data_IF_744818079365
#
_entry.id   IF_744818079365
#
_cell.length_a   1.000
_cell.length_b   1.000
_cell.length_c   1.000
_cell.angle_alpha   90.00
_cell.angle_beta   90.00
_cell.angle_gamma   90.00
#
_symmetry.space_group_name_H-M   'P 1'
#
loop_
_entity.id
_entity.type
_entity.pdbx_description
1 polymer ?
#
# COMPACT_ATOMS: atom_id res chain seq x y z
N UNK A 1 7.49 -0.49 13.22
CA UNK A 1 8.91 0.10 12.78
C UNK A 1 8.90 0.80 14.26
N UNK A 2 10.20 1.38 14.27
CA UNK A 2 10.30 1.98 15.85
C UNK A 2 11.29 3.29 15.38
N UNK A 3 10.89 4.41 16.29
CA UNK A 3 11.71 5.64 15.59
C UNK A 3 11.51 6.23 17.07
N UNK A 4 12.59 7.19 16.82
CA UNK A 4 12.35 8.52 18.07
C UNK A 4 12.24 9.98 17.47
N UNK A 5 12.03 10.75 18.29
CA UNK A 5 11.87 12.40 18.18
C UNK A 5 12.60 12.50 17.49
N UNK A 6 13.13 13.50 16.82
CA UNK A 6 14.70 14.01 16.09
C UNK A 6 13.91 16.01 15.84
N UNK A 7 15.43 16.44 16.22
CA UNK A 7 14.93 17.90 16.53
C UNK A 7 15.00 18.61 14.70
N UNK A 8 15.30 17.88 13.71
CA UNK A 8 15.15 18.31 12.42
C UNK A 8 14.51 17.80 11.53
N UNK A 9 13.69 16.87 11.96
CA UNK A 9 12.53 16.09 11.19
C UNK A 9 11.39 15.42 12.21
N UNK A 10 10.43 15.03 11.77
CA UNK A 10 8.93 14.76 12.67
C UNK A 10 9.64 13.69 13.49
N UNK A 11 10.59 12.43 12.72
CA UNK A 11 11.09 11.72 13.63
C UNK A 11 12.39 10.88 13.08
N UNK A 12 13.38 10.16 13.71
CA UNK A 12 14.27 9.34 13.07
C UNK A 12 14.40 7.86 13.22
N UNK A 13 13.36 6.91 12.04
CA UNK A 13 13.51 5.29 12.29
C UNK A 13 14.76 4.74 12.63
N UNK A 14 14.26 3.77 13.98
CA UNK A 14 15.85 3.21 14.06
C UNK A 14 15.64 2.13 14.73
N UNK A 15 14.65 1.01 14.07
CA UNK A 15 14.89 -0.13 14.15
C UNK A 15 13.52 -0.20 13.10
N UNK A 16 13.06 -1.55 12.20
CA UNK A 16 12.08 -1.68 11.42
C UNK A 16 11.89 -3.35 11.11
N UNK A 17 10.87 -3.93 11.12
CA UNK A 17 10.20 -4.98 10.74
C UNK A 17 9.49 -5.27 9.70
N UNK A 18 9.40 -5.98 8.66
CA UNK A 18 8.33 -6.50 7.69
C UNK A 18 8.27 -7.93 7.14
N UNK A 19 6.93 -8.09 7.43
CA UNK A 19 6.96 -9.49 6.55
C UNK A 19 5.27 -9.48 5.99
N UNK A 20 5.72 -10.22 4.68
CA UNK A 20 4.00 -10.48 3.97
C UNK A 20 3.76 -11.88 4.72
N UNK A 21 2.84 -11.70 5.47
CA UNK A 21 1.45 -12.93 6.32
C UNK A 21 0.60 -13.27 4.95
N UNK A 22 0.02 -12.52 4.27
CA UNK A 22 -0.71 -13.05 3.60
C UNK A 22 -2.29 -13.28 4.59
N UNK A 23 -2.66 -12.22 5.35
CA UNK A 23 -3.46 -12.33 6.68
C UNK A 23 -5.19 -13.08 5.68
N UNK A 24 -5.08 -12.02 4.38
CA UNK A 24 -6.35 -12.47 3.69
C UNK A 24 -6.18 -13.00 2.68
N UNK A 25 -5.78 -14.39 2.71
CA UNK A 25 -5.45 -15.71 1.76
C UNK A 25 -6.98 -16.06 2.15
N UNK A 26 -7.21 -16.88 1.19
CA UNK A 26 -8.49 -17.31 1.40
C UNK A 26 -9.71 -16.78 1.58
N UNK A 27 -10.10 -15.54 2.14
CA UNK A 27 -10.71 -14.42 3.31
C UNK A 27 -12.03 -14.49 2.53
N UNK A 28 -11.80 -13.99 0.91
CA UNK A 28 -12.99 -14.00 -0.40
C UNK A 28 -13.88 -14.95 -0.48
N UNK A 29 -13.44 -16.16 -0.08
CA UNK A 29 -13.87 -17.33 -0.58
C UNK A 29 -14.92 -17.78 0.93
N UNK A 30 -13.97 -17.77 1.98
CA UNK A 30 -14.84 -18.29 3.16
C UNK A 30 -15.39 -17.49 4.13
N UNK A 31 -15.33 -16.07 4.03
CA UNK A 31 -15.51 -15.53 4.85
C UNK A 31 -14.71 -15.13 6.44
N UNK A 32 -13.49 -15.63 6.60
CA UNK A 32 -12.71 -15.73 7.52
C UNK A 32 -10.94 -15.93 7.67
N UNK A 33 -10.45 -15.60 8.32
CA UNK A 33 -9.09 -16.01 8.28
C UNK A 33 -8.62 -17.39 8.42
N UNK A 34 -7.97 -17.85 7.68
CA UNK A 34 -7.44 -19.25 7.69
C UNK A 34 -6.73 -19.27 8.84
N UNK A 35 -6.78 -20.52 9.74
CA UNK A 35 -5.73 -20.83 10.57
C UNK A 35 -4.28 -20.31 10.22
N UNK A 36 -3.66 -21.22 9.64
CA UNK A 36 -1.99 -20.76 8.99
C UNK A 36 -2.23 -19.48 8.91
N UNK A 37 -3.19 -18.60 8.42
CA UNK A 37 -2.60 -17.16 8.24
C UNK A 37 -2.57 -16.58 9.34
N UNK A 38 -3.37 -16.93 10.11
CA UNK A 38 -3.30 -16.12 11.85
C UNK A 38 -1.91 -16.88 12.25
N UNK A 39 -1.42 -17.55 12.07
CA UNK A 39 -0.07 -18.34 12.92
C UNK A 39 1.24 -17.49 12.39
N UNK A 40 1.36 -17.77 10.81
CA UNK A 40 1.70 -16.31 10.43
C UNK A 40 1.94 -14.91 10.61
N UNK A 41 1.36 -14.18 11.07
CA UNK A 41 0.57 -13.41 11.56
C UNK A 41 1.02 -13.07 12.84
N UNK A 42 0.75 -13.74 13.78
CA UNK A 42 1.18 -14.09 15.05
C UNK A 42 2.80 -14.75 15.36
N UNK A 43 4.06 -15.37 14.56
CA UNK A 43 5.29 -15.55 14.35
C UNK A 43 5.62 -14.39 14.45
N UNK A 44 4.81 -13.29 13.16
CA UNK A 44 5.58 -11.53 12.84
C UNK A 44 5.39 -10.88 13.88
N UNK A 45 4.40 -11.54 14.41
CA UNK A 45 3.94 -10.14 15.47
C UNK A 45 4.68 -10.22 17.04
N UNK A 46 5.02 -11.85 17.26
CA UNK A 46 5.94 -11.94 17.88
C UNK A 46 7.16 -11.48 18.31
N UNK A 47 7.94 -11.42 16.87
CA UNK A 47 8.94 -10.37 16.78
C UNK A 47 8.58 -9.26 16.55
N UNK A 48 7.75 -8.45 16.70
CA UNK A 48 7.90 -6.92 16.42
C UNK A 48 7.54 -6.49 18.35
N UNK A 49 7.23 -7.38 18.95
CA UNK A 49 6.96 -7.43 20.81
C UNK A 49 7.86 -7.63 21.18
N UNK A 50 8.79 -8.81 20.89
CA UNK A 50 10.29 -8.66 21.14
C UNK A 50 11.18 -7.50 20.74
N UNK A 51 11.37 -6.92 19.67
CA UNK A 51 11.95 -5.46 19.54
C UNK A 51 11.07 -4.63 20.43
N UNK A 52 9.78 -4.21 20.30
CA UNK A 52 9.33 -3.31 21.67
C UNK A 52 9.80 -3.35 23.08
N UNK A 53 10.01 -4.38 23.90
CA UNK A 53 10.32 -4.61 24.47
C UNK A 53 11.60 -4.76 24.91
N UNK A 54 12.93 -4.82 24.03
CA UNK A 54 13.84 -4.91 23.79
C UNK A 54 14.74 -3.49 23.75
N UNK A 55 13.75 -3.10 22.98
CA UNK A 55 14.30 -1.05 22.70
C UNK A 55 13.59 -0.23 24.02
N UNK A 56 12.69 -0.22 24.84
CA UNK A 56 12.11 0.01 25.34
C UNK A 56 11.12 1.13 24.91
N UNK A 57 10.07 0.76 24.34
CA UNK A 57 9.73 1.89 23.72
C UNK A 57 8.49 2.34 24.15
N UNK A 58 8.51 3.83 24.73
CA UNK A 58 7.57 4.50 25.71
C UNK A 58 5.96 4.44 24.94
N UNK A 59 5.88 4.57 23.64
CA UNK A 59 4.37 4.60 23.40
C UNK A 59 4.06 3.66 22.23
N UNK A 60 3.30 3.17 21.88
CA UNK A 60 2.95 2.03 21.16
C UNK A 60 1.58 1.85 21.02
N UNK A 61 1.33 2.05 19.17
CA UNK A 61 0.16 2.13 18.54
C UNK A 61 0.50 1.00 17.36
N UNK A 62 -0.71 0.42 17.47
CA UNK A 62 -1.01 -0.92 16.33
C UNK A 62 -2.17 -1.24 15.89
N UNK A 63 -2.19 -1.67 14.79
CA UNK A 63 -3.63 -1.23 13.98
C UNK A 63 -3.60 -2.90 13.19
N UNK A 64 -4.99 -2.87 13.11
CA UNK A 64 -5.40 -4.32 12.06
C UNK A 64 -6.65 -3.40 11.28
N UNK A 65 -6.28 -3.73 9.55
CA UNK A 65 -7.02 -2.86 8.51
C UNK A 65 -8.37 -4.39 8.32
N UNK A 66 -8.08 -4.53 6.32
CA UNK A 66 -9.42 -4.38 5.81
C UNK A 66 -9.24 -6.37 5.77
N UNK A 67 -8.65 -7.17 6.15
CA UNK A 67 -8.27 -8.47 6.50
C UNK A 67 -9.14 -8.64 8.00
N UNK A 68 -8.54 -8.24 8.94
CA UNK A 68 -9.67 -8.40 9.98
C UNK A 68 -11.08 -7.56 10.70
N UNK A 69 -11.21 -6.29 10.07
CA UNK A 69 -12.26 -5.86 9.02
C UNK A 69 -13.58 -6.68 8.95
N UNK A 70 -12.80 -7.62 8.25
CA UNK A 70 -14.31 -8.16 7.26
C UNK A 70 -14.16 -9.28 7.93
N UNK A 71 -13.14 -10.42 8.38
CA UNK A 71 -13.04 -11.24 8.72
C UNK A 71 -14.35 -11.57 9.43
N UNK A 72 -14.94 -12.83 9.97
CA UNK A 72 -16.04 -13.17 11.03
C UNK A 72 -15.19 -13.64 12.28
N UNK A 73 -14.16 -14.07 12.14
CA UNK A 73 -13.32 -14.27 13.00
C UNK A 73 -12.10 -13.14 13.38
N UNK A 74 -12.12 -12.36 12.75
CA UNK A 74 -11.36 -10.98 13.24
C UNK A 74 -10.82 -10.35 15.02
N UNK A 75 -12.35 -10.73 15.45
CA UNK A 75 -12.02 -10.17 17.16
C UNK A 75 -11.39 -11.59 17.93
N UNK A 76 -11.53 -12.80 17.38
CA UNK A 76 -10.55 -13.62 17.66
C UNK A 76 -9.34 -13.80 17.48
N UNK A 77 -8.76 -13.44 16.25
CA UNK A 77 -7.65 -13.16 15.42
C UNK A 77 -6.67 -12.42 16.83
N UNK A 78 -7.71 -11.60 16.54
CA UNK A 78 -6.60 -9.80 17.97
C UNK A 78 -6.80 -10.55 18.96
N UNK A 79 -7.87 -11.12 19.65
CA UNK A 79 -7.82 -11.48 20.82
C UNK A 79 -6.56 -12.73 21.51
N UNK A 80 -6.41 -13.53 20.09
CA UNK A 80 -5.71 -14.16 20.23
C UNK A 80 -4.04 -13.91 20.23
N UNK A 81 -3.47 -12.72 19.40
CA UNK A 81 -2.87 -11.90 19.20
C UNK A 81 -2.11 -11.30 21.32
N UNK A 82 -3.40 -10.68 21.50
CA UNK A 82 -2.55 -9.88 22.46
C UNK A 82 -2.39 -11.27 23.90
N UNK A 83 -3.08 -11.92 23.72
CA UNK A 83 -2.84 -13.08 24.32
C UNK A 83 -1.35 -13.83 24.39
N UNK A 84 -1.03 -14.23 23.38
CA UNK A 84 0.37 -14.56 23.05
C UNK A 84 1.28 -13.51 22.80
N UNK A 85 1.34 -12.39 22.62
CA UNK A 85 2.10 -11.15 22.69
C UNK A 85 2.23 -10.20 23.23
N UNK A 86 1.01 -10.02 23.99
CA UNK A 86 0.64 -8.60 24.97
C UNK A 86 0.50 -7.42 23.70
N UNK A 87 0.65 -7.25 22.38
CA UNK A 87 -0.07 -6.45 21.72
C UNK A 87 -1.37 -6.24 21.56
N UNK A 88 -1.48 -5.21 22.00
CA UNK A 88 -2.58 -4.51 22.09
C UNK A 88 -3.34 -4.21 20.56
N UNK A 89 -3.90 -4.44 19.61
CA UNK A 89 -3.86 -4.00 18.33
C UNK A 89 -5.77 -3.66 18.04
N UNK A 90 -5.44 -2.40 17.32
CA UNK A 90 -6.99 -2.28 17.49
C UNK A 90 -7.62 -2.29 15.82
N UNK A 91 -8.73 -2.68 15.03
CA UNK A 91 -9.31 -2.13 13.98
C UNK A 91 -9.70 -0.98 13.87
N UNK A 92 -8.94 -0.45 12.93
CA UNK A 92 -8.78 1.00 12.64
C UNK A 92 -10.40 1.02 11.18
N UNK A 93 -11.05 1.91 11.19
CA UNK A 93 -11.93 2.28 9.74
C UNK A 93 -10.96 2.97 8.69
N UNK A 94 -12.00 2.64 6.98
CA UNK A 94 -10.82 2.46 6.00
C UNK A 94 -10.59 4.33 5.54
N UNK A 95 -11.77 5.14 6.50
CA UNK A 95 -11.41 6.59 6.43
C UNK A 95 -9.79 6.67 7.38
N UNK A 96 -9.52 6.06 8.34
CA UNK A 96 -8.47 6.41 9.36
C UNK A 96 -7.26 5.90 8.81
N UNK A 97 -7.40 4.88 7.93
CA UNK A 97 -6.53 3.97 6.98
C UNK A 97 -5.55 5.36 6.29
N UNK A 98 -6.77 5.72 5.26
CA UNK A 98 -6.60 6.53 4.63
C UNK A 98 -5.80 8.06 5.16
N UNK A 99 -6.39 8.37 6.03
CA UNK A 99 -5.78 9.24 6.54
C UNK A 99 -4.55 9.20 7.10
N UNK A 100 -4.27 8.14 7.17
CA UNK A 100 -2.95 7.73 8.03
C UNK A 100 -1.64 7.56 7.01
N UNK A 101 -2.28 6.30 6.15
CA UNK A 101 -1.53 7.20 4.70
C UNK A 101 -0.85 7.94 3.96
N UNK A 102 -1.60 9.23 3.86
CA UNK A 102 -1.87 10.52 3.77
C UNK A 102 -0.94 10.58 4.54
N UNK A 103 -0.98 11.02 5.89
CA UNK A 103 0.11 11.90 6.69
C UNK A 103 1.23 11.38 6.33
N UNK A 104 1.61 9.68 6.18
CA UNK A 104 3.00 9.78 5.98
C UNK A 104 3.94 10.06 4.74
N UNK A 105 2.91 10.22 3.61
CA UNK A 105 3.42 10.44 2.13
C UNK A 105 2.79 12.20 1.76
N UNK A 106 2.19 12.89 2.44
CA UNK A 106 1.82 14.21 2.13
C UNK A 106 3.35 15.03 1.79
N UNK A 107 4.08 15.00 2.38
CA UNK A 107 5.50 15.60 2.39
C UNK A 107 6.27 15.09 0.89
N UNK A 108 5.93 14.31 0.37
CA UNK A 108 6.11 14.22 -1.45
C UNK A 108 5.78 14.88 -2.20
N UNK A 109 4.07 15.30 -1.89
CA UNK A 109 3.29 15.73 -3.07
C UNK A 109 4.39 17.64 -2.69
N UNK A 110 5.01 17.72 -3.39
CA UNK A 110 5.60 18.67 -3.56
C UNK A 110 5.60 19.99 -5.20
N UNK A 111 4.69 19.59 -5.85
CA UNK A 111 5.08 20.09 -7.36
C UNK A 111 4.17 21.40 -7.23
N UNK A 112 3.23 22.09 -6.19
CA UNK A 112 2.84 23.16 -5.58
C UNK A 112 1.50 23.24 -6.47
N UNK A 113 1.20 21.59 -7.11
CA UNK A 113 -0.50 21.87 -7.81
C UNK A 113 -1.61 21.81 -7.12
N UNK A 114 -3.01 22.36 -7.12
CA UNK A 114 -3.88 22.48 -6.90
C UNK A 114 -4.32 21.60 -5.82
N UNK A 115 -4.25 20.00 -6.85
CA UNK A 115 -4.83 18.76 -6.74
C UNK A 115 -4.41 17.95 -6.50
N UNK A 116 -4.37 16.70 -5.83
CA UNK A 116 -3.37 15.78 -5.73
C UNK A 116 -4.44 13.96 -5.51
N UNK A 117 -3.75 13.14 -6.16
CA UNK A 117 -4.67 11.74 -6.17
C UNK A 117 -3.68 10.90 -5.09
N UNK A 118 -3.52 10.27 -4.29
CA UNK A 118 -3.05 9.63 -3.12
C UNK A 118 -3.93 8.22 -3.31
N UNK A 119 -2.52 7.00 -3.32
CA UNK A 119 -3.30 6.04 -3.31
C UNK A 119 -2.56 5.01 -2.40
N UNK A 120 -2.88 3.96 -1.82
CA UNK A 120 -2.47 2.88 -0.67
C UNK A 120 -2.82 1.81 -1.14
N UNK A 121 -1.53 0.46 -2.27
CA UNK A 121 -2.58 -0.86 -2.38
C UNK A 121 -1.80 -1.72 -1.07
N UNK A 122 -2.96 -1.87 -0.56
CA UNK A 122 -2.80 -3.18 0.50
C UNK A 122 -3.18 -4.62 0.04
N UNK A 123 -2.63 -5.26 1.42
CA UNK A 123 -3.13 -6.88 0.83
C UNK A 123 -4.69 -7.50 0.24
N UNK A 124 -5.53 -6.81 1.43
CA UNK A 124 -7.06 -7.00 1.34
C UNK A 124 -7.47 -5.89 0.54
N UNK A 125 -7.23 -4.18 0.45
CA UNK A 125 -7.86 -3.46 -0.01
C UNK A 125 -6.95 -2.44 -0.68
N UNK A 126 -7.64 -1.31 -1.32
CA UNK A 126 -6.98 -0.24 -2.28
C UNK A 126 -7.40 0.96 -1.64
N UNK A 127 -6.96 2.09 -0.83
CA UNK A 127 -7.31 3.59 -0.71
C UNK A 127 -7.01 4.33 -2.01
N UNK A 128 -8.29 5.00 -2.33
CA UNK A 128 -7.90 6.05 -3.62
C UNK A 128 -8.23 7.49 -3.07
N UNK A 129 -7.60 8.75 -2.61
CA UNK A 129 -7.69 9.67 -2.07
C UNK A 129 -8.20 11.13 -2.94
N UNK A 130 -8.91 11.68 -2.75
CA UNK A 130 -9.07 12.73 -3.87
C UNK A 130 -8.49 13.90 -2.83
N UNK A 131 -7.61 15.02 -3.36
CA UNK A 131 -6.90 15.58 -2.39
C UNK A 131 -7.19 17.21 -2.88
N UNK A 132 -7.07 18.28 -1.89
CA UNK A 132 -6.93 19.88 -2.00
C UNK A 132 -6.13 19.99 -1.44
N UNK A 133 -5.38 20.79 -1.98
CA UNK A 133 -4.02 21.89 -1.50
C UNK A 133 -4.51 22.94 -0.94
N UNK A 134 -4.29 22.67 0.41
CA UNK A 134 -4.67 24.41 1.26
C UNK A 134 -3.09 24.58 1.86
N UNK A 135 -3.81 25.92 2.48
CA UNK A 135 -2.09 26.63 2.86
C UNK A 135 -1.86 26.16 4.35
N UNK A 136 -2.08 24.89 5.13
CA UNK A 136 -1.52 23.93 5.60
C UNK A 136 -0.92 22.87 5.32
N UNK A 137 -1.29 22.85 3.97
CA UNK A 137 -0.90 21.23 3.59
C UNK A 137 -1.59 20.54 2.13
N UNK A 138 -1.44 19.27 2.68
CA UNK A 138 -2.66 18.49 2.09
C UNK A 138 -3.77 18.16 2.66
N UNK A 139 -5.20 18.32 2.19
CA UNK A 139 -6.27 18.17 2.79
C UNK A 139 -7.35 16.58 2.01
N UNK A 140 -7.39 15.81 2.98
CA UNK A 140 -8.50 14.75 1.57
C UNK A 140 -10.05 15.77 1.71
N UNK A 141 -10.07 16.16 0.15
CA UNK A 141 -11.87 16.14 -0.36
C UNK A 141 -12.39 14.79 -0.01
N UNK A 142 -12.30 13.83 -0.51
CA UNK A 142 -12.73 12.38 -0.71
C UNK A 142 -12.32 11.47 -1.04
N UNK A 143 -12.58 10.08 -1.07
CA UNK A 143 -12.08 8.85 -0.99
C UNK A 143 -12.73 7.95 -1.38
N UNK A 144 -12.03 6.37 -1.57
CA UNK A 144 -12.79 5.73 -1.93
C UNK A 144 -11.60 4.25 -2.11
N UNK A 145 -12.28 3.27 -0.42
CA UNK A 145 -11.72 1.88 -0.42
C UNK A 145 -12.50 1.05 -0.81
N UNK A 146 -11.50 0.49 -2.29
CA UNK A 146 -11.46 -0.08 -2.87
C UNK A 146 -11.79 -1.95 -2.05
N UNK A 147 -12.86 -2.63 -2.07
CA UNK A 147 -12.29 -4.45 -1.43
C UNK A 147 -11.70 -4.90 -1.74
N UNK A 148 -10.29 -4.28 -2.92
CA UNK A 148 -9.59 -4.80 -4.25
C UNK A 148 -8.20 -5.06 -3.43
N UNK A 149 -7.29 -5.73 -2.71
CA UNK A 149 -5.52 -5.62 -2.70
C UNK A 149 -5.31 -6.56 -3.42
N UNK A 150 -4.31 -6.70 -3.28
CA UNK A 150 -3.15 -7.44 -4.32
C UNK A 150 -3.28 -9.32 -3.91
N UNK A 151 -3.72 -9.26 -2.86
CA UNK A 151 -3.97 -11.00 -2.20
C UNK A 151 -5.38 -11.36 -3.22
N UNK A 152 -6.70 -10.51 -3.07
CA UNK A 152 -7.70 -10.93 -3.71
C UNK A 152 -7.66 -11.25 -5.85
N UNK A 153 -7.01 -9.83 -5.95
CA UNK A 153 -6.36 -9.80 -7.88
C UNK A 153 -5.60 -11.16 -8.06
N UNK A 154 -4.48 -11.49 -6.82
CA UNK A 154 -3.57 -12.62 -7.11
C UNK A 154 -4.39 -14.12 -7.14
N UNK A 155 -5.04 -14.01 -6.44
CA UNK A 155 -5.85 -15.60 -6.33
C UNK A 155 -6.72 -15.79 -7.73
N UNK A 156 -7.43 -14.67 -8.48
CA UNK A 156 -7.99 -14.62 -9.62
C UNK A 156 -7.03 -14.59 -10.88
N UNK A 157 -6.14 -13.98 -10.92
CA UNK A 157 -5.28 -14.28 -11.95
C UNK A 157 -3.92 -15.40 -11.73
N UNK A 158 -3.83 -15.99 -10.55
CA UNK A 158 -3.20 -16.92 -10.64
C UNK A 158 -1.15 -16.70 -10.26
N UNK A 159 -0.84 -17.34 -9.86
CA UNK A 159 0.74 -17.25 -9.92
C UNK A 159 1.45 -17.43 -11.36
N UNK A 160 0.86 -17.91 -12.35
CA UNK A 160 1.77 -18.51 -13.25
C UNK A 160 2.25 -16.95 -14.24
N UNK A 161 2.03 -17.31 -16.23
CA UNK A 161 2.00 -16.32 -16.82
C UNK A 161 0.74 -15.68 -16.66
N UNK A 162 0.24 -14.39 -16.86
CA UNK A 162 -0.99 -13.97 -16.76
C UNK A 162 -1.49 -13.94 -18.53
N UNK A 163 -2.38 -14.16 -18.67
CA UNK A 163 -2.78 -13.86 -19.94
C UNK A 163 -3.10 -12.50 -20.61
N UNK A 164 -3.13 -11.55 -21.32
CA UNK A 164 -3.21 -10.31 -21.83
C UNK A 164 -4.77 -9.78 -21.54
N UNK A 165 -5.96 -10.91 -21.99
CA UNK A 165 -7.55 -10.62 -21.71
C UNK A 165 -7.35 -10.76 -20.23
N UNK A 166 -6.94 -11.65 -19.61
CA UNK A 166 -7.51 -11.29 -17.82
C UNK A 166 -6.58 -10.14 -17.26
N UNK A 167 -5.40 -9.70 -17.54
CA UNK A 167 -4.98 -8.75 -17.04
C UNK A 167 -5.56 -7.06 -17.32
N UNK A 168 -6.22 -7.02 -18.59
CA UNK A 168 -6.47 -6.18 -19.24
C UNK A 168 -8.09 -6.26 -18.63
N UNK A 169 -8.84 -7.01 -18.46
CA UNK A 169 -9.95 -7.18 -17.82
C UNK A 169 -9.79 -6.72 -16.29
N UNK A 170 -8.61 -7.22 -15.72
CA UNK A 170 -8.59 -6.69 -14.54
C UNK A 170 -8.34 -4.84 -13.91
N UNK A 171 -7.36 -4.68 -15.47
CA UNK A 171 -6.73 -3.61 -14.80
C UNK A 171 -8.75 -2.42 -15.54
N UNK A 172 -9.47 -3.02 -16.50
CA UNK A 172 -10.67 -1.96 -16.72
C UNK A 172 -11.65 -2.25 -15.24
N UNK A 173 -11.73 -3.74 -14.97
CA UNK A 173 -12.97 -3.64 -13.82
C UNK A 173 -12.29 -2.45 -12.46
N UNK A 174 -10.96 -2.18 -12.33
CA UNK A 174 -10.18 -1.44 -11.50
C UNK A 174 -10.42 0.13 -11.72
N UNK A 175 -10.56 0.13 -12.81
CA UNK A 175 -10.54 1.67 -13.65
C UNK A 175 -12.08 2.27 -13.27
N UNK A 176 -13.37 1.41 -13.92
CA UNK A 176 -15.11 1.50 -13.61
C UNK A 176 -15.15 2.10 -12.04
N UNK A 177 -14.24 1.09 -11.32
CA UNK A 177 -14.77 1.32 -9.60
C UNK A 177 -14.57 2.52 -8.94
N UNK A 178 -13.47 3.10 -10.12
CA UNK A 178 -13.07 4.92 -9.83
C UNK A 178 -14.17 5.94 -10.16
N UNK A 179 -14.86 5.02 -11.18
CA UNK A 179 -16.01 5.83 -12.25
C UNK A 179 -16.78 6.92 -11.09
N UNK A 180 -17.25 6.39 -9.82
CA UNK A 180 -18.02 7.25 -9.07
C UNK A 180 -17.02 8.71 -8.59
N UNK A 181 -16.49 8.15 -8.24
CA UNK A 181 -15.11 9.23 -7.37
C UNK A 181 -14.73 10.35 -8.42
N UNK A 182 -14.75 10.09 -9.82
CA UNK A 182 -14.52 10.99 -10.81
C UNK A 182 -15.26 11.65 -11.17
N UNK A 183 -16.97 10.79 -11.40
CA UNK A 183 -18.21 11.94 -11.55
C UNK A 183 -18.46 12.80 -10.56
N UNK A 184 -18.27 12.53 -8.88
CA UNK A 184 -18.41 13.71 -8.19
C UNK A 184 -17.88 14.44 -8.35
N UNK A 185 -16.48 14.74 -8.72
CA UNK A 185 -15.23 15.82 -8.68
C UNK A 185 -14.90 16.01 -9.57
N UNK A 186 -15.49 15.36 -10.96
CA UNK A 186 -14.62 15.61 -12.47
C UNK A 186 -13.00 15.88 -12.23
N UNK A 187 -12.37 14.68 -11.68
CA UNK A 187 -10.90 14.40 -11.46
C UNK A 187 -10.37 14.23 -12.74
N UNK A 188 -10.94 13.64 -13.57
CA UNK A 188 -10.22 13.21 -15.04
C UNK A 188 -10.27 14.78 -16.09
N UNK A 189 -11.24 15.58 -15.89
CA UNK A 189 -10.62 17.22 -15.98
C UNK A 189 -9.77 17.64 -15.65
N UNK A 190 -9.69 17.73 -14.03
CA UNK A 190 -8.10 18.41 -13.42
C UNK A 190 -7.19 17.58 -13.77
N UNK A 191 -6.81 16.34 -13.99
CA UNK A 191 -5.85 15.53 -14.48
C UNK A 191 -5.43 16.09 -15.95
N UNK A 192 -6.66 15.81 -16.93
CA UNK A 192 -6.09 16.64 -18.21
C UNK A 192 -5.81 18.06 -18.47
N UNK A 193 -6.24 18.94 -17.58
CA UNK A 193 -5.99 20.21 -17.23
C UNK A 193 -4.30 20.10 -16.52
N UNK A 194 -3.80 19.13 -16.20
CA UNK A 194 -2.48 19.24 -15.81
C UNK A 194 -2.43 19.65 -14.36
N UNK A 195 -3.06 19.27 -13.67
CA UNK A 195 -3.68 20.13 -12.22
C UNK A 195 -3.34 19.55 -10.88
N UNK A 196 -3.00 18.26 -11.77
CA UNK A 196 -3.05 16.96 -10.82
C UNK A 196 -2.04 16.06 -10.10
N UNK A 197 -1.45 16.50 -9.34
CA UNK A 197 0.07 15.96 -8.46
C UNK A 197 -0.49 14.10 -8.05
N UNK A 198 -0.31 13.19 -8.82
CA UNK A 198 -0.04 11.79 -7.99
C UNK A 198 0.35 11.16 -7.23
N UNK A 199 0.64 10.50 -6.23
CA UNK A 199 1.72 9.47 -5.23
C UNK A 199 0.62 8.36 -5.41
N UNK A 200 1.51 7.42 -5.07
CA UNK A 200 1.45 5.83 -5.03
C UNK A 200 2.08 5.48 -3.86
N UNK A 201 1.35 4.57 -3.16
CA UNK A 201 2.35 4.08 -1.94
C UNK A 201 1.77 2.04 -1.91
N UNK A 202 3.00 1.09 -1.86
CA UNK A 202 2.83 0.25 -2.16
C UNK A 202 3.95 -0.37 -2.44
N UNK A 203 4.29 -1.75 -1.85
CA UNK A 203 4.93 -3.00 -2.51
C UNK A 203 5.25 -3.28 -3.87
N UNK A 204 4.10 -3.09 -4.70
CA UNK A 204 4.30 -3.27 -6.02
C UNK A 204 4.94 -1.62 -6.39
N UNK A 205 4.20 -0.50 -6.48
CA UNK A 205 4.61 1.08 -7.05
C UNK A 205 6.21 1.27 -6.65
N UNK A 206 7.05 0.65 -5.05
CA UNK A 206 8.10 0.89 -5.28
C UNK A 206 9.08 -0.31 -5.57
N UNK A 207 8.13 -1.38 -6.03
CA UNK A 207 8.98 -2.32 -6.83
C UNK A 207 9.00 -1.94 -8.36
N UNK A 208 8.03 -1.47 -9.08
CA UNK A 208 8.02 -0.95 -10.40
C UNK A 208 9.16 0.21 -10.28
N UNK A 209 9.48 1.01 -9.42
CA UNK A 209 10.24 1.73 -9.48
C UNK A 209 11.62 1.69 -9.28
N UNK A 210 11.97 0.42 -8.33
CA UNK A 210 13.32 0.24 -8.83
C UNK A 210 14.05 -1.14 -9.83
N UNK A 211 12.83 -1.51 -10.72
CA UNK A 211 12.65 -2.07 -11.71
C UNK A 211 13.48 -1.07 -12.57
N UNK A 212 12.64 0.60 -12.85
CA UNK A 212 12.68 1.35 -13.67
C UNK A 212 14.23 2.14 -13.09
N UNK A 213 14.28 1.82 -12.18
CA UNK A 213 16.09 2.68 -12.16
C UNK A 213 17.12 1.30 -12.36
N UNK A 214 16.68 0.00 -12.94
CA UNK A 214 17.78 -1.12 -12.90
C UNK A 214 18.67 -1.49 -12.14
N UNK A 215 17.96 -1.34 -10.43
CA UNK A 215 18.54 -1.92 -9.56
C UNK A 215 18.62 -2.91 -9.19
N UNK A 216 19.40 -3.80 -9.11
CA UNK A 216 20.12 -4.99 -8.87
C UNK A 216 18.99 -5.59 -7.50
N UNK A 217 18.90 -4.83 -6.49
CA UNK A 217 18.30 -4.66 -5.12
C UNK A 217 17.62 -4.21 -5.18
N UNK A 218 16.70 -4.18 -4.30
CA UNK A 218 15.91 -3.00 -3.58
C UNK A 218 16.25 -1.61 -2.97
N UNK A 219 16.69 -0.92 -3.07
CA UNK A 219 17.30 0.29 -2.23
C UNK A 219 16.21 1.54 -1.82
N UNK A 220 15.93 1.18 -0.72
CA UNK A 220 14.65 2.32 -0.04
C UNK A 220 14.84 3.68 -0.15
N UNK A 221 16.40 4.02 -0.12
CA UNK A 221 16.68 5.66 -0.19
C UNK A 221 17.31 6.01 -1.45
N UNK A 222 16.86 5.35 -2.52
CA UNK A 222 16.85 5.60 -3.93
C UNK A 222 15.23 5.71 -4.30
N UNK A 223 14.62 4.89 -4.13
CA UNK A 223 13.19 4.62 -4.29
C UNK A 223 12.19 5.55 -3.92
N UNK A 224 12.27 5.43 -2.52
CA UNK A 224 11.24 6.36 -1.72
C UNK A 224 11.61 8.03 -2.11
N UNK A 225 10.40 8.85 -2.77
CA UNK A 225 10.40 10.32 -3.19
C UNK A 225 11.05 10.23 -4.82
N UNK A 226 11.01 8.65 -5.29
CA UNK A 226 11.36 8.86 -7.13
C UNK A 226 9.94 9.43 -7.80
N UNK A 227 10.57 9.48 -8.78
CA UNK A 227 9.53 9.42 -10.04
C UNK A 227 9.05 8.14 -11.01
N UNK A 228 8.33 8.07 -11.24
CA UNK A 228 7.93 6.44 -11.95
C UNK A 228 7.13 7.50 -12.93
N UNK A 229 7.45 6.92 -14.47
CA UNK A 229 6.69 7.37 -15.68
C UNK A 229 5.72 6.27 -15.80
N UNK A 230 4.25 7.03 -16.12
CA UNK A 230 3.72 5.95 -16.89
C UNK A 230 3.50 4.96 -18.28
N UNK A 231 4.36 5.39 -18.75
CA UNK A 231 5.26 4.71 -19.92
C UNK A 231 6.06 3.12 -19.01
N UNK A 232 6.98 3.71 -18.18
CA UNK A 232 7.72 3.13 -17.02
C UNK A 232 6.72 1.52 -16.99
N UNK A 233 5.39 2.39 -16.09
CA UNK A 233 4.55 1.30 -15.29
C UNK A 233 4.16 0.32 -16.35
N UNK A 234 3.51 0.82 -17.58
CA UNK A 234 2.97 0.14 -18.58
C UNK A 234 3.91 -1.58 -19.28
N UNK A 235 5.14 -0.83 -19.44
CA UNK A 235 6.27 -1.72 -20.09
C UNK A 235 6.59 -2.74 -18.76
N UNK A 236 6.71 -2.31 -17.75
CA UNK A 236 7.28 -3.41 -16.69
C UNK A 236 6.25 -4.19 -16.20
N UNK A 237 5.14 -3.75 -15.80
CA UNK A 237 3.87 -4.71 -16.00
C UNK A 237 3.81 -5.53 -16.78
N UNK A 238 4.06 -4.96 -18.17
CA UNK A 238 3.45 -6.08 -19.43
C UNK A 238 4.59 -7.43 -19.16
N UNK A 239 6.15 -6.78 -18.95
CA UNK A 239 7.18 -7.65 -18.50
C UNK A 239 7.00 -8.75 -17.96
N UNK A 240 6.12 -8.36 -16.43
CA UNK A 240 6.08 -8.86 -15.24
C UNK A 240 5.56 -10.04 -15.56
N UNK A 241 4.18 -10.17 -16.23
CA UNK A 241 2.99 -10.44 -16.32
C UNK A 241 3.30 -11.57 -17.27
N UNK A 242 4.40 -11.44 -18.76
CA UNK A 242 4.53 -12.09 -19.33
C UNK A 242 5.39 -13.21 -18.73
N UNK A 243 5.86 -12.78 -17.99
CA UNK A 243 6.68 -13.70 -16.82
C UNK A 243 6.79 -14.97 -16.02
N UNK A 244 6.79 -15.59 -15.81
CA UNK A 244 6.23 -16.92 -15.08
C UNK A 244 7.16 -16.43 -13.21
N UNK A 245 6.76 -17.43 -12.86
CA UNK A 245 6.57 -17.20 -11.42
C UNK A 245 8.34 -16.81 -11.28
N UNK A 246 9.11 -18.05 -11.76
CA UNK A 246 10.73 -17.94 -11.24
C UNK A 246 11.33 -16.51 -12.15
N UNK A 247 10.86 -16.32 -13.12
CA UNK A 247 11.28 -15.00 -13.83
C UNK A 247 10.77 -13.87 -12.96
N UNK A 248 9.79 -14.09 -12.44
CA UNK A 248 9.59 -12.42 -11.53
C UNK A 248 10.22 -13.08 -10.11
N UNK A 249 10.82 -13.81 -9.88
CA UNK A 249 11.14 -14.59 -8.48
C UNK A 249 12.81 -14.32 -8.53
N UNK A 250 13.33 -14.44 -9.45
CA UNK A 250 14.83 -14.08 -9.90
C UNK A 250 15.01 -12.29 -9.81
N UNK A 251 13.80 -11.54 -10.30
CA UNK A 251 14.49 -10.04 -10.48
C UNK A 251 14.51 -9.56 -8.74
N UNK A 252 15.56 -8.70 -8.49
CA UNK A 252 16.42 -8.32 -7.45
C UNK A 252 15.09 -7.40 -6.56
N UNK A 253 14.53 -6.65 -7.32
CA UNK A 253 13.25 -5.68 -6.65
C UNK A 253 11.78 -6.34 -6.28
N UNK A 254 11.61 -8.02 -7.38
CA UNK A 254 10.67 -8.47 -6.60
C UNK A 254 11.51 -9.64 -5.53
N UNK A 255 11.81 -10.34 -5.74
CA UNK A 255 11.74 -11.46 -4.93
C UNK A 255 10.97 -12.63 -5.11
N UNK A 256 10.90 -14.08 -4.35
CA UNK A 256 10.28 -15.01 -3.97
C UNK A 256 8.80 -14.73 -3.43
N UNK A 257 9.07 -13.68 -2.31
CA UNK A 257 7.68 -13.59 -1.53
C UNK A 257 6.94 -12.88 -2.23
N UNK A 258 6.94 -11.99 -3.54
CA UNK A 258 6.35 -11.06 -4.31
C UNK A 258 6.29 -11.41 -4.99
N UNK A 259 6.87 -12.71 -5.74
CA UNK A 259 6.44 -13.17 -7.63
C UNK A 259 5.32 -13.47 -7.91
N UNK A 260 4.43 -13.83 -6.77
CA UNK A 260 2.73 -13.95 -7.14
C UNK A 260 1.60 -13.21 -7.37
N UNK A 261 2.19 -12.48 -6.35
CA UNK A 261 1.54 -10.86 -6.23
C UNK A 261 1.66 -9.99 -7.09
N UNK A 262 2.97 -9.44 -7.25
CA UNK A 262 3.29 -8.59 -8.40
C UNK A 262 2.78 -7.98 -9.17
N UNK A 263 2.03 -8.91 -10.04
CA UNK A 263 1.21 -8.84 -11.04
C UNK A 263 -0.38 -8.52 -11.15
N UNK A 264 -0.84 -8.96 -9.81
CA UNK A 264 -1.98 -8.29 -9.41
C UNK A 264 -1.71 -6.57 -8.66
N UNK A 265 -0.74 -6.40 -8.11
CA UNK A 265 -0.06 -5.01 -7.75
C UNK A 265 0.03 -4.40 -9.11
N UNK A 266 0.66 -4.85 -10.37
CA UNK A 266 0.73 -4.09 -11.12
C UNK A 266 -0.09 -3.57 -12.27
N UNK A 267 -1.76 -4.63 -12.26
CA UNK A 267 -3.22 -4.50 -12.73
C UNK A 267 -3.63 -3.01 -11.38
N UNK A 268 -3.08 -3.21 -10.69
CA UNK A 268 -3.99 -1.70 -9.65
C UNK A 268 -3.33 -0.77 -9.73
N UNK A 269 -2.41 -0.91 -9.67
CA UNK A 269 -1.54 0.63 -10.51
C UNK A 269 -1.86 0.99 -11.93
N UNK A 270 -2.09 0.08 -13.00
CA UNK A 270 -2.29 0.46 -13.87
C UNK A 270 -3.95 0.67 -14.05
N UNK A 271 -4.47 0.38 -13.51
CA UNK A 271 -6.09 0.69 -13.27
C UNK A 271 -6.40 2.06 -12.49
N UNK A 272 -5.76 2.54 -11.82
CA UNK A 272 -5.99 3.64 -10.91
C UNK A 272 -5.23 4.72 -12.22
N UNK A 273 -3.88 4.38 -12.60
CA UNK A 273 -3.41 5.40 -13.77
C UNK A 273 -4.91 5.69 -15.47
N UNK A 274 -4.94 4.21 -15.41
CA UNK A 274 -5.86 4.14 -17.03
C UNK A 274 -7.02 5.27 -16.43
N UNK A 275 -7.74 5.29 -15.27
CA UNK A 275 -8.68 5.88 -15.05
C UNK A 275 -8.02 7.34 -14.87
N UNK A 276 -7.08 7.92 -14.19
CA UNK A 276 -6.47 9.08 -14.22
C UNK A 276 -4.94 9.11 -15.00
N UNK A 277 -4.79 9.33 -16.24
CA UNK A 277 -3.76 9.23 -16.97
C UNK A 277 -2.59 10.33 -16.64
N UNK A 278 -1.52 10.11 -15.62
CA UNK A 278 -0.96 11.21 -15.07
C UNK A 278 0.44 10.83 -15.93
N UNK A 279 1.27 11.89 -16.19
CA UNK A 279 2.61 11.70 -17.10
C UNK A 279 3.47 10.67 -16.12
N UNK A 280 3.43 10.91 -14.73
CA UNK A 280 4.30 10.38 -13.95
C UNK A 280 3.44 10.34 -12.80
N UNK A 281 3.75 9.76 -11.77
CA UNK A 281 3.23 9.73 -10.05
C UNK A 281 4.94 9.19 -9.29
N UNK A 282 4.73 9.86 -8.15
CA UNK A 282 5.78 10.29 -7.27
C UNK A 282 5.36 8.96 -6.16
N UNK A 283 6.61 8.50 -5.93
CA UNK A 283 6.43 6.83 -5.03
C UNK A 283 6.96 7.20 -4.00
N UNK A 284 5.84 6.78 -3.02
CA UNK A 284 6.13 6.82 -1.47
C UNK A 284 6.65 5.49 -1.13
N UNK A 285 7.87 5.36 -0.39
CA UNK A 285 7.91 3.93 0.60
C UNK A 285 7.91 4.24 2.11
N UNK A 286 6.79 4.95 2.19
CA UNK A 286 6.55 5.91 3.36
C UNK A 286 4.90 5.45 3.34
N UNK A 287 3.83 5.53 4.44
CA UNK A 287 2.44 5.44 4.32
C UNK A 287 1.71 5.37 5.86
N UNK A 288 1.08 4.12 5.85
CA UNK A 288 0.53 4.06 7.38
C UNK A 288 1.22 4.06 8.72
N UNK A 289 2.29 3.40 8.46
CA UNK A 289 3.15 3.29 9.52
C UNK A 289 3.83 4.42 10.02
N UNK A 290 4.61 5.15 9.23
CA UNK A 290 4.51 6.69 9.05
C UNK A 290 3.92 7.85 9.87
N UNK A 291 2.64 7.48 8.67
CA UNK A 291 1.12 7.94 9.41
C UNK A 291 1.53 8.03 11.32
N UNK A 292 1.41 6.72 11.81
CA UNK A 292 1.07 6.43 13.08
C UNK A 292 2.26 7.11 13.93
N UNK A 293 3.12 7.09 13.47
CA UNK A 293 4.80 7.25 13.78
C UNK A 293 4.54 8.77 14.25
N UNK A 294 3.95 9.76 13.13
CA UNK A 294 3.97 11.01 13.56
C UNK A 294 2.69 11.42 14.40
N UNK A 295 1.60 10.66 14.10
CA UNK A 295 0.69 11.02 15.04
C UNK A 295 1.23 10.76 16.60
N UNK A 296 2.09 9.80 16.97
CA UNK A 296 2.75 9.34 18.43
C UNK A 296 3.59 10.43 19.06
N UNK A 297 4.59 10.62 17.59
CA UNK A 297 5.98 12.12 17.90
C UNK A 297 4.74 13.45 18.44
N UNK A 298 3.69 14.24 17.98
CA UNK A 298 2.70 15.51 18.13
C UNK A 298 2.40 15.45 19.71
N UNK A 299 2.49 13.83 20.14
CA UNK A 299 1.41 13.73 21.64
C UNK A 299 -0.14 13.83 21.69
N UNK A 300 -0.89 13.21 22.44
CA UNK A 300 -2.15 13.97 22.70
C UNK A 300 -3.03 14.75 22.40
#
# INVERSE_FOLDING_TARGET
MIARADDGAAFRVVDGFSRIVRLGEGLEASGALAPAAMDRALAALAVCASKIRKRGVAAFRGVATEACRRARNGAECLARVRAETGLALEVIAPAEEADLALAGCAPLLDRGLPHGIAFDIGGGSTEVLWLAREAGGWRRVDFVSLPLGVVAIAERLGAGRVADADYAAAVSDIADRLGELDARHGIAAHVAGGRVEMIGTSGTVTTLSGIAMGLDRYDRARVDGSWLDLAQVRRFSAELAAADFDGRARHGCVGPERADMVVAGCALVEGICARWPVDRLRVADRGLREGILMGLMRGP
#
